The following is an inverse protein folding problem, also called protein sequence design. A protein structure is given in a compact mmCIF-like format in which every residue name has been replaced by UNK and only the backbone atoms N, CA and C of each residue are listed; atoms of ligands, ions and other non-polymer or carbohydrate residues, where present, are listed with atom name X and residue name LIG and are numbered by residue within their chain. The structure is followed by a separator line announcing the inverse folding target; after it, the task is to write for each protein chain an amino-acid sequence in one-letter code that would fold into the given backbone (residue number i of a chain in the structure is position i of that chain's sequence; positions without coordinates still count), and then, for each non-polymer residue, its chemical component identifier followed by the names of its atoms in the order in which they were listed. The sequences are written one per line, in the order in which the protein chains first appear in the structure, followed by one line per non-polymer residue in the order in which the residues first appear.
data_IF_747457705188
#
_entry.id   IF_747457705188
#
_cell.length_a   1.000
_cell.length_b   1.000
_cell.length_c   1.000
_cell.angle_alpha   90.00
_cell.angle_beta   90.00
_cell.angle_gamma   90.00
#
_symmetry.space_group_name_H-M   'P 1'
#
loop_
_entity.id
_entity.type
_entity.pdbx_description
1 polymer ?
#
# COMPACT_ATOMS: atom_id res chain seq x y z
N UNK A 1 -18.68 -15.20 10.42
CA UNK A 1 -18.31 -13.85 11.34
C UNK A 1 -18.02 -13.60 9.33
N UNK A 2 -17.27 -14.25 8.30
CA UNK A 2 -17.01 -13.91 7.14
C UNK A 2 -18.07 -13.54 6.44
N UNK A 3 -18.99 -14.26 6.06
CA UNK A 3 -20.57 -14.08 5.32
C UNK A 3 -20.72 -12.26 6.06
N UNK A 4 -21.36 -12.13 7.34
CA UNK A 4 -21.83 -10.92 7.25
C UNK A 4 -20.70 -9.66 6.75
N UNK A 5 -19.32 -9.96 6.99
CA UNK A 5 -18.56 -8.87 6.16
C UNK A 5 -18.69 -9.08 4.82
N UNK A 6 -18.73 -9.73 4.09
CA UNK A 6 -18.88 -9.98 2.55
C UNK A 6 -20.56 -9.31 2.12
N UNK A 7 -21.05 -9.58 2.65
CA UNK A 7 -22.80 -9.46 2.78
C UNK A 7 -22.64 -7.78 2.84
N UNK A 8 -22.28 -7.23 3.85
CA UNK A 8 -21.94 -5.34 4.01
C UNK A 8 -20.90 -5.04 3.51
N UNK A 9 -20.52 -5.55 2.13
CA UNK A 9 -19.01 -5.17 1.64
C UNK A 9 -19.08 -3.28 1.39
N UNK A 10 -20.15 -2.64 1.31
CA UNK A 10 -20.17 -1.54 1.25
C UNK A 10 -20.17 -0.54 3.01
N UNK A 11 -20.42 -1.08 3.79
CA UNK A 11 -20.56 -0.38 5.29
C UNK A 11 -18.83 -1.07 5.76
N UNK A 12 -18.28 -2.10 4.99
CA UNK A 12 -17.27 -2.87 5.43
C UNK A 12 -15.85 -2.20 4.55
N UNK A 13 -15.95 -1.71 3.70
CA UNK A 13 -14.97 -0.93 2.78
C UNK A 13 -15.09 0.40 3.37
N UNK A 14 -16.19 1.35 4.21
CA UNK A 14 -15.78 2.09 4.26
C UNK A 14 -15.25 2.99 6.10
N UNK A 15 -15.78 1.52 6.46
CA UNK A 15 -15.41 1.36 7.91
C UNK A 15 -13.04 0.91 7.65
N UNK A 16 -13.24 -0.10 7.44
CA UNK A 16 -11.61 0.00 7.06
C UNK A 16 -10.84 1.31 6.02
N UNK A 17 -11.51 1.94 5.44
CA UNK A 17 -10.76 2.64 4.60
C UNK A 17 -10.88 3.90 5.57
N UNK A 18 -11.93 4.36 6.55
CA UNK A 18 -11.78 5.27 7.20
C UNK A 18 -10.71 5.07 8.21
N UNK A 19 -10.63 3.55 9.17
CA UNK A 19 -10.08 3.59 9.93
C UNK A 19 -8.51 2.92 9.68
N UNK A 20 -8.06 2.53 8.27
CA UNK A 20 -7.03 2.49 7.92
C UNK A 20 -6.04 4.12 7.60
N UNK A 21 -6.59 4.97 7.01
CA UNK A 21 -6.06 6.34 6.90
C UNK A 21 -6.00 6.96 8.03
N UNK A 22 -7.54 6.77 8.61
CA UNK A 22 -6.97 7.72 9.83
C UNK A 22 -5.89 7.09 11.09
N UNK A 23 -5.67 5.80 11.07
CA UNK A 23 -4.78 5.15 11.97
C UNK A 23 -3.28 5.79 11.34
N UNK A 24 -3.07 5.68 9.90
CA UNK A 24 -1.79 6.23 9.07
C UNK A 24 -1.61 7.72 9.30
N UNK A 25 -2.40 8.38 9.20
CA UNK A 25 -2.83 9.62 9.31
C UNK A 25 -2.20 10.30 11.06
N UNK A 26 -2.66 9.81 11.98
CA UNK A 26 -2.59 10.00 13.08
C UNK A 26 -1.39 9.96 13.31
N UNK A 27 -0.89 8.68 13.05
CA UNK A 27 0.79 8.47 13.19
C UNK A 27 1.69 9.05 12.70
N UNK A 28 1.43 9.38 11.33
CA UNK A 28 2.44 10.30 11.15
C UNK A 28 2.29 11.82 11.34
N UNK A 29 1.65 12.47 12.50
CA UNK A 29 2.03 13.31 13.26
C UNK A 29 2.06 13.48 14.81
N UNK A 30 2.29 11.98 15.27
CA UNK A 30 2.73 11.51 16.91
C UNK A 30 4.20 11.75 16.75
N UNK A 31 4.97 12.39 17.80
CA UNK A 31 6.62 12.22 17.95
C UNK A 31 6.59 10.92 18.39
N UNK A 32 7.88 10.15 17.69
CA UNK A 32 8.18 8.87 17.92
C UNK A 32 8.71 8.23 19.63
N UNK A 33 8.76 7.15 19.55
CA UNK A 33 9.17 6.38 20.73
C UNK A 33 10.38 7.15 21.25
N UNK A 34 10.59 7.57 22.50
CA UNK A 34 11.80 8.24 22.45
C UNK A 34 13.05 7.58 23.66
N UNK A 35 12.32 6.08 23.70
CA UNK A 35 13.57 4.92 24.25
C UNK A 35 14.44 3.96 23.41
N UNK A 36 15.77 3.25 23.61
CA UNK A 36 16.34 2.38 23.12
C UNK A 36 15.25 1.61 22.20
N UNK A 37 14.99 1.44 20.58
CA UNK A 37 14.56 0.69 19.43
C UNK A 37 15.33 -0.80 19.72
N UNK A 38 15.33 -1.48 19.65
CA UNK A 38 16.02 -2.39 19.19
C UNK A 38 16.25 -2.36 17.27
N UNK A 39 17.27 -3.59 16.91
CA UNK A 39 17.75 -2.97 15.92
C UNK A 39 17.25 -3.33 14.52
N UNK A 40 16.26 -4.23 15.38
CA UNK A 40 15.55 -4.59 13.84
C UNK A 40 14.38 -3.73 13.26
N UNK A 41 13.99 -2.69 13.83
CA UNK A 41 13.43 -1.79 13.53
C UNK A 41 14.04 -0.45 12.71
N UNK A 42 15.50 -0.42 12.17
CA UNK A 42 16.11 0.60 11.63
C UNK A 42 15.72 -0.54 10.16
N UNK A 43 15.43 -1.37 10.10
CA UNK A 43 15.56 -2.35 8.73
C UNK A 43 13.63 -2.52 8.60
N UNK A 44 12.42 -2.16 9.00
CA UNK A 44 11.92 -2.05 8.32
C UNK A 44 11.31 -1.09 7.29
N UNK A 45 11.51 -0.25 7.19
CA UNK A 45 11.73 0.44 5.80
C UNK A 45 12.35 -0.14 5.04
N UNK A 46 13.44 -0.93 4.61
CA UNK A 46 13.81 -1.92 3.34
C UNK A 46 12.75 -2.72 3.60
N UNK A 47 12.17 -3.75 4.50
CA UNK A 47 11.18 -4.67 4.25
C UNK A 47 9.68 -3.75 4.16
N UNK A 48 9.56 -3.25 4.38
CA UNK A 48 8.33 -2.41 3.43
C UNK A 48 8.53 -2.39 1.79
N UNK A 49 9.89 -2.02 1.43
CA UNK A 49 10.17 -1.65 -0.07
C UNK A 49 10.08 -2.88 -0.63
N UNK A 50 10.64 -3.75 0.06
CA UNK A 50 10.84 -5.28 -0.12
C UNK A 50 9.07 -5.87 -0.83
N UNK A 51 8.57 -5.79 0.25
CA UNK A 51 7.03 -6.08 0.33
C UNK A 51 5.89 -5.11 -0.81
N UNK A 52 6.11 -3.79 -1.16
CA UNK A 52 5.95 -3.11 -2.08
C UNK A 52 6.18 -3.71 -3.13
N UNK A 53 7.52 -4.31 -3.60
CA UNK A 53 8.14 -4.62 -4.74
C UNK A 53 7.58 -6.25 -5.00
N UNK A 54 7.16 -6.68 -3.87
CA UNK A 54 6.28 -7.90 -4.03
C UNK A 54 4.88 -7.45 -4.69
N UNK A 55 3.75 -6.70 -3.96
CA UNK A 55 3.03 -6.17 -4.38
C UNK A 55 3.15 -6.16 -5.92
N UNK A 56 3.81 -5.05 -6.03
CA UNK A 56 4.28 -4.36 -7.76
C UNK A 56 3.92 -5.92 -8.57
N UNK A 57 5.13 -6.96 -8.20
CA UNK A 57 5.54 -7.89 -8.99
C UNK A 57 3.89 -8.65 -9.05
N UNK A 58 3.36 -9.18 -7.91
CA UNK A 58 1.52 -9.60 -7.59
C UNK A 58 0.97 -9.12 -9.27
N UNK A 59 0.49 -7.56 -8.48
CA UNK A 59 -0.32 -6.75 -9.33
C UNK A 59 -0.34 -7.15 -10.97
N UNK A 60 1.32 -7.18 -11.74
CA UNK A 60 1.68 -7.05 -13.08
C UNK A 60 1.14 -8.53 -13.29
N UNK A 61 1.76 -9.49 -12.23
CA UNK A 61 1.61 -11.08 -12.99
C UNK A 61 -0.45 -11.30 -12.78
N UNK A 62 -1.24 -10.66 -12.09
CA UNK A 62 -2.60 -10.34 -12.10
C UNK A 62 -3.51 -9.61 -13.47
N UNK A 63 -2.62 -8.94 -13.93
CA UNK A 63 -2.86 -8.09 -14.85
C UNK A 63 -2.42 -9.12 -16.23
N UNK A 64 -1.56 -9.84 -16.23
CA UNK A 64 -0.87 -10.45 -17.18
C UNK A 64 -2.17 -11.68 -17.26
N UNK A 65 -2.28 -12.57 -15.99
CA UNK A 65 -3.14 -13.65 -16.21
C UNK A 65 -4.25 -13.29 -16.36
N UNK A 66 -4.58 -11.86 -16.11
CA UNK A 66 -6.40 -11.98 -16.88
C UNK A 66 -6.35 -11.33 -17.84
N UNK A 67 -5.51 -10.58 -18.87
CA UNK A 67 -5.30 -10.54 -20.01
C UNK A 67 -5.35 -11.97 -20.90
N UNK A 68 -4.55 -12.96 -20.48
CA UNK A 68 -4.52 -14.30 -21.10
C UNK A 68 -6.04 -14.92 -20.47
N UNK A 69 -6.83 -14.65 -20.12
CA UNK A 69 -7.97 -15.03 -19.33
C UNK A 69 -8.16 -15.87 -18.69
N UNK A 70 -7.24 -16.60 -17.57
CA UNK A 70 -6.75 -17.01 -16.43
C UNK A 70 -7.84 -16.25 -15.49
N UNK A 71 -8.77 -16.47 -15.26
CA UNK A 71 -9.21 -15.46 -14.03
C UNK A 71 -8.75 -16.36 -12.51
N UNK A 72 -8.58 -17.77 -12.02
CA UNK A 72 -8.07 -18.32 -11.37
C UNK A 72 -6.39 -17.83 -11.04
N UNK A 73 -5.47 -17.84 -12.19
CA UNK A 73 -3.96 -17.26 -11.53
C UNK A 73 -4.22 -15.57 -11.36
N UNK A 74 -5.05 -15.12 -11.84
CA UNK A 74 -5.70 -13.67 -11.51
C UNK A 74 -5.67 -13.49 -10.07
N UNK A 75 -6.43 -14.12 -9.47
CA UNK A 75 -7.21 -13.65 -8.30
C UNK A 75 -6.05 -14.45 -7.06
N UNK A 76 -5.56 -15.70 -7.43
CA UNK A 76 -4.42 -16.19 -6.80
C UNK A 76 -3.29 -14.71 -6.50
N UNK A 77 -2.86 -14.07 -7.43
CA UNK A 77 -2.12 -13.04 -7.58
C UNK A 77 -2.85 -11.82 -6.64
N UNK A 78 -3.84 -11.46 -6.81
CA UNK A 78 -5.00 -10.42 -6.02
C UNK A 78 -4.81 -10.83 -4.76
N UNK A 79 -4.81 -12.25 -4.27
CA UNK A 79 -4.77 -12.41 -2.72
C UNK A 79 -3.18 -11.89 -2.81
N UNK A 80 -2.37 -12.40 -2.88
CA UNK A 80 -1.06 -12.60 -2.54
C UNK A 80 -0.49 -10.71 -2.74
N UNK A 81 -0.67 -10.10 -3.37
CA UNK A 81 -0.95 -8.75 -3.28
C UNK A 81 -1.38 -7.85 -2.32
N UNK A 82 -2.72 -8.54 -1.91
CA UNK A 82 -3.48 -8.30 -0.48
C UNK A 82 -2.55 -8.85 0.75
N UNK A 83 -1.71 -9.78 0.16
CA UNK A 83 -1.55 -10.20 1.71
C UNK A 83 -0.04 -9.37 1.82
N UNK A 84 0.43 -9.06 1.00
CA UNK A 84 2.08 -8.16 1.02
C UNK A 84 1.62 -6.33 1.17
N UNK A 85 0.56 -6.29 1.24
CA UNK A 85 -0.19 -5.05 0.92
C UNK A 85 -0.30 -5.21 3.18
N UNK A 86 -0.54 -5.49 3.15
CA UNK A 86 -1.39 -5.81 4.30
C UNK A 86 -0.23 -6.19 5.57
N UNK A 87 0.59 -6.49 4.98
CA UNK A 87 1.97 -7.30 6.08
C UNK A 87 2.74 -5.72 5.93
N UNK A 88 2.64 -4.87 4.45
CA UNK A 88 2.95 -3.82 4.70
C UNK A 88 3.01 -2.49 5.37
N UNK A 89 1.12 -2.50 5.66
CA UNK A 89 0.84 -1.77 6.21
C UNK A 89 0.97 -2.11 7.71
N UNK A 90 1.29 -3.13 8.43
CA UNK A 90 1.47 -3.59 10.02
C UNK A 90 2.62 -2.89 10.22
N UNK A 91 3.58 -3.38 8.69
CA UNK A 91 5.02 -2.76 9.55
C UNK A 91 5.65 -1.90 9.40
N UNK A 92 4.74 -1.17 8.11
CA UNK A 92 4.75 0.78 8.31
C UNK A 92 4.00 1.11 9.10
N UNK A 93 3.63 0.54 10.10
CA UNK A 93 2.31 1.62 11.57
C UNK A 93 3.87 0.95 12.60
N UNK A 94 3.87 -0.02 12.69
CA UNK A 94 5.33 -0.22 13.71
C UNK A 94 6.18 0.86 13.46
N UNK A 95 7.29 1.11 12.05
CA UNK A 95 7.70 1.81 11.96
C UNK A 95 7.48 2.93 12.59
N UNK A 96 6.33 4.15 12.03
CA UNK A 96 6.66 5.28 12.24
C UNK A 96 5.83 5.37 13.55
N UNK A 97 5.05 4.77 14.22
CA UNK A 97 5.34 4.64 15.40
C UNK A 97 5.77 4.56 16.72
N UNK A 98 7.11 4.09 16.48
CA UNK A 98 8.05 3.74 17.18
C UNK A 98 9.72 4.66 16.62
N UNK A 99 9.51 5.41 15.68
CA UNK A 99 10.68 6.18 14.69
C UNK A 99 10.73 7.71 14.60
N UNK A 100 11.45 8.31 14.68
CA UNK A 100 11.46 9.55 14.09
C UNK A 100 11.24 9.95 12.92
N UNK A 101 10.40 10.69 11.67
CA UNK A 101 10.68 11.16 10.44
C UNK A 101 12.13 11.10 10.13
N UNK A 102 12.79 10.44 9.16
CA UNK A 102 14.03 10.84 8.33
C UNK A 102 13.80 12.49 7.60
N UNK A 103 14.60 13.00 7.83
CA UNK A 103 14.46 14.20 6.67
C UNK A 103 15.53 13.56 5.45
N UNK A 104 14.58 13.68 4.15
CA UNK A 104 15.32 13.85 3.00
C UNK A 104 16.72 14.62 3.18
N UNK A 105 17.99 14.00 3.09
CA UNK A 105 19.24 14.78 2.88
C UNK A 105 19.49 15.27 1.45
N UNK A 106 18.84 15.13 0.49
CA UNK A 106 19.22 15.50 -0.86
C UNK A 106 18.35 17.12 -1.52
N UNK A 107 19.49 17.98 -1.94
CA UNK A 107 19.47 19.05 -2.79
C UNK A 107 19.35 19.47 -3.65
N UNK A 108 19.06 20.93 -4.24
CA UNK A 108 18.77 20.99 -6.00
C UNK A 108 17.63 20.16 -6.47
N UNK A 109 17.84 19.80 -8.07
CA UNK A 109 16.42 19.12 -8.93
C UNK A 109 16.04 17.84 -7.83
N UNK A 110 17.05 16.93 -7.55
CA UNK A 110 16.55 15.50 -6.94
C UNK A 110 15.76 15.75 -5.43
N UNK A 111 15.94 16.70 -4.74
CA UNK A 111 14.93 17.06 -3.98
C UNK A 111 13.83 17.24 -4.76
N UNK A 112 13.68 17.62 -5.63
CA UNK A 112 12.21 17.85 -6.30
C UNK A 112 11.52 17.00 -6.46
N UNK A 113 12.48 16.18 -7.74
CA UNK A 113 12.01 14.92 -7.86
C UNK A 113 11.30 13.71 -6.84
N UNK A 114 12.16 13.92 -5.58
CA UNK A 114 11.68 12.74 -4.39
C UNK A 114 10.51 13.57 -3.60
N UNK A 115 10.06 14.46 -3.61
CA UNK A 115 9.10 15.45 -2.79
C UNK A 115 8.28 15.42 -3.55
N UNK A 116 8.20 15.40 -4.86
CA UNK A 116 7.16 14.88 -5.98
C UNK A 116 6.48 13.80 -5.93
N UNK A 117 7.33 12.80 -6.12
CA UNK A 117 7.10 10.91 -6.26
C UNK A 117 6.72 10.83 -4.57
N UNK A 118 7.11 11.56 -3.48
CA UNK A 118 6.83 11.36 -2.05
C UNK A 118 4.86 11.14 -2.00
N UNK A 119 4.80 12.59 -2.31
CA UNK A 119 3.50 13.45 -2.24
C UNK A 119 2.62 12.64 -2.78
N UNK A 120 3.10 12.20 -3.98
CA UNK A 120 1.81 11.46 -5.10
C UNK A 120 1.80 10.50 -4.59
N UNK A 121 2.32 10.07 -3.92
CA UNK A 121 2.45 8.49 -3.49
C UNK A 121 1.92 8.41 -2.17
N UNK A 122 2.09 9.51 -1.08
CA UNK A 122 0.93 9.57 0.10
C UNK A 122 -0.11 9.94 -0.20
N UNK A 123 -0.83 10.75 -1.64
CA UNK A 123 -1.91 11.13 -1.98
C UNK A 123 -2.58 10.17 -2.56
N UNK A 124 -1.83 9.18 -3.51
CA UNK A 124 -2.94 8.13 -4.10
C UNK A 124 -2.83 6.80 -3.40
N UNK A 125 -2.07 6.58 -2.28
CA UNK A 125 -1.91 5.78 -1.50
C UNK A 125 -2.97 5.98 -0.55
N UNK A 126 -3.69 6.88 -0.10
CA UNK A 126 -5.24 7.42 0.61
C UNK A 126 -6.29 6.58 -0.51
N UNK A 127 -6.12 7.12 -1.38
CA UNK A 127 -7.11 7.03 -2.56
C UNK A 127 -7.27 5.42 -2.94
N UNK A 128 -6.27 4.69 -2.93
CA UNK A 128 -6.02 3.04 -3.26
C UNK A 128 -6.94 2.18 -2.68
N UNK A 129 -6.94 2.83 -0.55
CA UNK A 129 -7.66 2.05 0.03
C UNK A 129 -9.07 1.30 -0.17
N UNK A 130 -9.74 2.63 -1.03
CA UNK A 130 -10.85 2.19 -0.79
C UNK A 130 -11.40 1.35 -2.31
N UNK A 131 -10.74 1.98 -3.41
CA UNK A 131 -11.13 1.81 -4.74
C UNK A 131 -10.26 0.14 -4.46
N UNK A 132 -9.09 -0.43 -4.03
CA UNK A 132 -8.27 -1.42 -3.71
C UNK A 132 -9.72 -2.44 -3.26
N UNK A 133 -10.19 -2.27 -1.89
CA UNK A 133 -11.65 -3.11 -1.40
C UNK A 133 -12.34 -3.27 -1.73
N UNK A 134 -12.95 -2.12 -2.61
CA UNK A 134 -14.38 -2.69 -3.34
C UNK A 134 -14.13 -3.25 -4.82
N UNK A 135 -12.66 -2.98 -5.03
CA UNK A 135 -12.55 -3.96 -6.36
C UNK A 135 -12.14 -5.43 -6.14
N UNK A 136 -11.80 -5.82 -4.96
CA UNK A 136 -11.66 -7.05 -4.12
C UNK A 136 -13.08 -7.53 -3.78
N UNK A 137 -14.06 -6.78 -2.77
CA UNK A 137 -15.20 -7.80 -2.85
C UNK A 137 -15.91 -7.45 -3.62
N UNK A 138 -15.90 -6.70 -5.00
CA UNK A 138 -16.85 -6.85 -6.10
C UNK A 138 -16.08 -8.65 -6.99
N UNK A 139 -14.87 -8.78 -6.80
CA UNK A 139 -13.94 -9.64 -7.63
C UNK A 139 -14.87 -10.72 -7.04
N UNK A 140 -14.25 -11.03 -5.23
CA UNK A 140 -14.81 -12.15 -4.52
C UNK A 140 -16.12 -12.71 -4.91
N UNK A 141 -17.29 -11.68 -4.70
CA UNK A 141 -18.60 -11.82 -5.16
C UNK A 141 -19.32 -12.08 -6.63
N UNK A 142 -18.02 -12.34 -7.73
CA UNK A 142 -18.10 -13.19 -8.93
C UNK A 142 -19.09 -11.36 -9.68
N UNK A 143 -19.19 -10.27 -9.05
CA UNK A 143 -19.86 -9.07 -9.48
C UNK A 143 -19.14 -8.50 -10.85
N UNK A 144 -18.90 -9.48 -12.04
CA UNK A 144 -18.21 -8.82 -12.76
C UNK A 144 -17.94 -7.46 -13.17
N UNK A 145 -19.09 -7.05 -13.36
CA UNK A 145 -19.36 -5.98 -13.81
C UNK A 145 -19.14 -4.77 -13.11
N UNK A 146 -19.13 -4.73 -12.12
CA UNK A 146 -18.75 -3.71 -10.39
C UNK A 146 -17.33 -3.86 -10.39
N UNK A 147 -16.63 -5.34 -10.57
CA UNK A 147 -15.38 -4.91 -10.59
C UNK A 147 -14.52 -4.30 -11.33
N UNK A 148 -15.00 -4.55 -12.82
CA UNK A 148 -14.36 -3.77 -14.05
C UNK A 148 -14.52 -2.34 -14.15
N UNK A 149 -15.91 -2.19 -13.07
CA UNK A 149 -15.84 -0.83 -13.38
C UNK A 149 -14.82 0.42 -12.59
N UNK A 150 -14.40 -0.41 -11.20
CA UNK A 150 -13.51 -0.04 -10.46
C UNK A 150 -12.57 -0.15 -10.87
N UNK A 151 -11.71 -1.66 -10.97
CA UNK A 151 -10.54 -2.08 -11.52
C UNK A 151 -9.73 -1.41 -12.34
N UNK A 152 -10.01 -0.91 -13.48
CA UNK A 152 -9.55 0.20 -14.82
C UNK A 152 -8.76 1.25 -13.98
N UNK A 153 -9.34 2.02 -12.78
CA UNK A 153 -8.75 2.97 -11.95
C UNK A 153 -8.07 2.58 -10.68
N UNK A 154 -8.18 0.92 -10.11
CA UNK A 154 -7.84 0.59 -8.92
C UNK A 154 -6.25 0.03 -9.71
N UNK A 155 -6.16 -0.81 -10.83
CA UNK A 155 -4.62 -1.41 -11.20
C UNK A 155 -3.84 -0.17 -11.42
N UNK A 156 -4.17 0.59 -12.41
CA UNK A 156 -2.99 1.82 -12.43
C UNK A 156 -2.23 2.32 -11.35
N UNK A 157 -3.06 2.98 -10.58
CA UNK A 157 -2.87 3.54 -9.46
C UNK A 157 -2.47 2.57 -8.08
N UNK A 158 -2.68 1.40 -8.07
CA UNK A 158 -2.15 0.31 -7.21
C UNK A 158 -0.36 -0.17 -8.07
N UNK A 159 -0.65 0.21 -9.18
CA UNK A 159 0.77 -0.29 -9.65
C UNK A 159 1.58 0.60 -9.38
N UNK A 160 1.18 2.11 -9.44
CA UNK A 160 1.82 3.73 -9.59
C UNK A 160 2.07 3.39 -7.94
N UNK A 161 1.31 3.20 -6.95
CA UNK A 161 1.56 3.70 -5.60
C UNK A 161 2.65 2.12 -4.92
N UNK A 162 2.54 1.19 -5.18
CA UNK A 162 3.88 -0.22 -4.93
C UNK A 162 5.18 0.11 -5.86
N UNK A 163 5.21 0.68 -6.69
CA UNK A 163 6.14 1.03 -7.44
C UNK A 163 6.92 2.72 -7.07
N UNK A 164 6.29 3.53 -7.01
CA UNK A 164 6.75 4.42 -6.08
C UNK A 164 7.05 4.27 -4.61
N UNK A 165 6.53 3.20 -3.73
CA UNK A 165 7.01 3.33 -2.45
C UNK A 165 8.00 2.71 -2.44
N UNK A 166 8.88 1.90 -3.25
CA UNK A 166 10.24 1.48 -3.52
C UNK A 166 10.99 3.05 -4.30
N UNK A 167 10.85 3.55 -4.65
CA UNK A 167 11.11 4.33 -5.17
C UNK A 167 11.91 5.17 -3.96
N UNK A 168 10.77 6.14 -3.09
CA UNK A 168 10.32 6.84 -2.24
C UNK A 168 11.91 5.85 -1.07
N UNK A 169 12.03 4.67 -1.16
CA UNK A 169 12.81 3.79 0.06
C UNK A 169 14.27 4.26 -0.54
N UNK A 170 14.23 4.05 -1.74
CA UNK A 170 15.59 3.84 -2.76
C UNK A 170 16.25 5.38 -2.55
N UNK A 171 15.54 6.20 -2.75
CA UNK A 171 15.74 7.70 -2.76
C UNK A 171 16.47 8.33 -1.17
N UNK A 172 15.65 7.98 -0.18
CA UNK A 172 15.51 7.76 1.30
C UNK A 172 17.08 7.46 1.86
N UNK A 173 16.63 5.70 1.52
CA UNK A 173 18.43 5.23 2.00
C UNK A 173 19.24 5.29 2.16
N UNK A 174 20.21 6.48 1.64
CA UNK A 174 21.43 6.47 1.99
C UNK A 174 21.32 7.62 3.14
N UNK A 175 20.13 8.47 3.41
CA UNK A 175 19.73 9.37 4.64
C UNK A 175 19.41 8.24 6.10
N UNK A 176 19.31 7.27 5.93
CA UNK A 176 19.05 6.39 7.24
C UNK A 176 20.54 6.59 7.85
N UNK A 177 20.28 7.21 9.09
CA UNK A 177 21.45 7.04 10.27
C UNK A 177 21.07 5.82 11.27
#
# INVERSE_FOLDING_TARGET
MWEKIVRHDKLTVIILTIVINLIVVILSFLPGYQGDLPAWIKQLPLINAILNSFTFMFLVAALMAIKRGNVRLHQRFIYGAFTTTFIFLLTYVTHHSLTESTPFGGTGFIAYVYYFILITHILLAIIIVPLALISFFAGYKQEVARHRKWVRWTMPLWLYVSLTGVLVYIFISPYYT
#
